data_IF_402247994310
#
_entry.id   IF_402247994310
#
_cell.length_a   1.000
_cell.length_b   1.000
_cell.length_c   1.000
_cell.angle_alpha   90.00
_cell.angle_beta   90.00
_cell.angle_gamma   90.00
#
_symmetry.space_group_name_H-M   'P 1'
#
loop_
_entity.id
_entity.type
_entity.pdbx_description
1 polymer ?
#
# COMPACT_ATOMS: atom_id res chain seq x y z
N UNK A 1 -12.61 -4.43 32.78
CA UNK A 1 -11.69 -4.75 32.31
C UNK A 1 -10.91 -4.34 30.68
N UNK A 2 -10.17 -4.04 30.35
CA UNK A 2 -9.62 -3.43 28.63
C UNK A 2 -9.36 -5.04 28.65
N UNK A 3 -9.75 -4.65 27.08
CA UNK A 3 -10.13 -5.73 26.14
C UNK A 3 -8.60 -5.68 25.16
N UNK A 4 -7.86 -6.75 25.20
CA UNK A 4 -6.42 -7.23 24.47
C UNK A 4 -7.21 -7.23 22.97
N UNK A 5 -6.75 -5.74 22.06
CA UNK A 5 -7.05 -6.02 20.86
C UNK A 5 -6.18 -6.53 19.62
N UNK A 6 -6.25 -7.98 19.61
CA UNK A 6 -5.25 -8.91 18.88
C UNK A 6 -5.41 -8.91 17.27
N UNK A 7 -4.19 -8.20 16.92
CA UNK A 7 -4.00 -8.11 15.29
C UNK A 7 -4.21 -9.34 14.34
N UNK A 8 -4.57 -10.56 14.83
CA UNK A 8 -5.13 -11.52 14.47
C UNK A 8 -6.20 -11.59 13.95
N UNK A 9 -7.17 -11.25 14.74
CA UNK A 9 -8.45 -11.13 14.33
C UNK A 9 -9.17 -10.12 13.36
N UNK A 10 -8.43 -9.40 13.82
CA UNK A 10 -8.51 -8.12 12.62
C UNK A 10 -8.08 -8.35 11.13
N UNK A 11 -6.99 -9.08 11.11
CA UNK A 11 -6.50 -9.32 9.78
C UNK A 11 -7.22 -10.59 9.18
N UNK A 12 -7.63 -11.85 9.58
CA UNK A 12 -8.72 -12.36 9.49
C UNK A 12 -10.14 -11.66 8.92
N UNK A 13 -10.93 -10.86 9.73
CA UNK A 13 -12.11 -10.44 9.02
C UNK A 13 -11.56 -9.26 8.05
N UNK A 14 -10.18 -8.76 8.03
CA UNK A 14 -9.54 -7.56 6.76
C UNK A 14 -9.53 -8.75 5.51
N UNK A 15 -9.25 -10.17 5.48
CA UNK A 15 -8.71 -11.51 4.14
C UNK A 15 -9.78 -11.37 3.79
N UNK A 16 -10.95 -11.88 4.35
CA UNK A 16 -12.11 -12.44 3.71
C UNK A 16 -12.95 -11.20 3.33
N UNK A 17 -12.66 -10.25 3.62
CA UNK A 17 -13.42 -9.41 3.29
C UNK A 17 -12.38 -8.46 1.57
N UNK A 18 -10.84 -8.78 1.54
CA UNK A 18 -10.17 -8.30 0.82
C UNK A 18 -10.19 -9.78 -0.15
N UNK A 19 -10.47 -10.69 -0.27
CA UNK A 19 -10.55 -11.89 -0.97
C UNK A 19 -11.96 -12.20 -1.43
N UNK A 20 -13.24 -11.34 -1.20
CA UNK A 20 -14.70 -11.37 -1.62
C UNK A 20 -14.55 -9.81 -2.76
N UNK A 21 -13.71 -8.63 -2.45
CA UNK A 21 -13.60 -7.94 -3.45
C UNK A 21 -12.73 -7.88 -4.88
N UNK A 22 -11.92 -8.89 -4.43
CA UNK A 22 -11.35 -9.63 -5.65
C UNK A 22 -12.00 -10.21 -6.37
N UNK A 23 -12.73 -11.40 -6.16
CA UNK A 23 -13.12 -12.35 -6.62
C UNK A 23 -14.39 -11.38 -7.41
N UNK A 24 -15.03 -10.39 -7.06
CA UNK A 24 -15.43 -9.23 -7.73
C UNK A 24 -15.10 -8.35 -8.77
N UNK A 25 -14.14 -8.14 -8.44
CA UNK A 25 -13.15 -7.34 -9.69
C UNK A 25 -12.99 -8.99 -10.47
N UNK A 26 -12.60 -9.77 -10.16
CA UNK A 26 -11.95 -10.62 -11.17
C UNK A 26 -12.88 -11.09 -11.90
N UNK A 27 -14.33 -11.73 -11.71
CA UNK A 27 -15.29 -11.81 -12.04
C UNK A 27 -15.81 -10.25 -13.23
N UNK A 28 -15.59 -9.38 -13.00
CA UNK A 28 -15.90 -7.92 -13.85
C UNK A 28 -14.21 -7.54 -14.95
N UNK A 29 -13.41 -8.70 -15.05
CA UNK A 29 -12.34 -8.86 -15.65
C UNK A 29 -11.34 -8.15 -15.35
N UNK A 30 -10.73 -7.53 -14.30
CA UNK A 30 -10.14 -6.99 -13.75
C UNK A 30 -9.09 -7.65 -12.72
N UNK A 31 -8.00 -8.52 -12.66
CA UNK A 31 -7.38 -8.48 -12.14
C UNK A 31 -6.20 -7.94 -11.08
N UNK A 32 -6.57 -7.32 -10.06
CA UNK A 32 -6.00 -6.67 -9.12
C UNK A 32 -4.44 -7.14 -8.98
N UNK A 33 -3.32 -6.17 -9.25
CA UNK A 33 -2.25 -5.99 -9.40
C UNK A 33 -1.73 -4.97 -8.81
N UNK A 34 -0.54 -5.66 -7.38
CA UNK A 34 0.18 -4.76 -6.84
C UNK A 34 1.93 -4.91 -7.50
N UNK A 35 2.37 -3.95 -8.05
CA UNK A 35 3.50 -4.08 -8.64
C UNK A 35 4.85 -3.29 -7.29
N UNK A 36 5.91 -4.41 -7.19
CA UNK A 36 7.14 -4.11 -6.10
C UNK A 36 7.79 -3.37 -7.06
N UNK A 37 8.61 -2.12 -6.84
CA UNK A 37 9.68 -1.87 -7.07
C UNK A 37 11.04 -1.52 -6.03
N UNK A 38 11.67 -2.43 -6.08
CA UNK A 38 13.10 -2.60 -5.31
C UNK A 38 14.19 -2.31 -6.22
N UNK A 39 15.24 -0.85 -5.41
CA UNK A 39 16.60 -1.44 -5.61
C UNK A 39 17.98 -1.72 -5.33
N UNK A 40 18.39 -2.25 -5.67
CA UNK A 40 19.73 -2.71 -5.18
C UNK A 40 19.05 -4.75 -4.19
N UNK A 41 19.99 -5.22 -3.70
CA UNK A 41 19.61 -6.36 -2.57
C UNK A 41 19.57 -6.44 -1.54
N UNK A 42 19.13 -5.40 -0.79
CA UNK A 42 19.31 -5.08 0.91
C UNK A 42 18.59 -6.32 1.20
N UNK A 43 18.81 -7.20 2.73
CA UNK A 43 18.59 -8.27 3.20
C UNK A 43 17.32 -7.97 4.04
N UNK A 44 17.17 -6.72 4.37
CA UNK A 44 15.70 -6.32 4.80
C UNK A 44 14.61 -6.33 3.91
N UNK A 45 14.57 -5.66 3.02
CA UNK A 45 14.05 -5.65 1.70
C UNK A 45 13.90 -6.80 0.61
N UNK A 46 14.21 -7.48 0.79
CA UNK A 46 14.25 -9.05 0.10
C UNK A 46 12.79 -10.10 1.14
N UNK A 47 13.40 -9.50 2.32
CA UNK A 47 12.27 -10.07 3.34
C UNK A 47 11.48 -9.84 3.32
N UNK A 48 11.20 -8.39 3.43
CA UNK A 48 9.98 -8.22 3.15
C UNK A 48 9.10 -7.96 2.17
N UNK A 49 9.96 -7.85 0.90
CA UNK A 49 9.54 -8.35 -0.35
C UNK A 49 8.64 -10.00 -0.52
N UNK A 50 9.42 -11.02 -0.14
CA UNK A 50 8.91 -12.09 0.21
C UNK A 50 7.49 -12.33 0.98
N UNK A 51 7.47 -11.33 2.08
CA UNK A 51 6.10 -11.47 2.72
C UNK A 51 5.11 -10.92 2.44
N UNK A 52 5.67 -9.60 1.49
CA UNK A 52 4.37 -9.19 0.50
C UNK A 52 3.57 -9.68 -0.90
N UNK A 53 5.05 -10.75 -1.15
CA UNK A 53 4.41 -11.70 -2.45
C UNK A 53 3.60 -12.69 -1.41
N UNK A 54 4.10 -13.23 -0.85
CA UNK A 54 2.98 -14.11 -0.12
C UNK A 54 1.62 -13.76 0.15
N UNK A 55 1.47 -12.25 0.74
CA UNK A 55 0.35 -12.25 1.19
C UNK A 55 -0.70 -11.77 0.10
N UNK A 56 -0.12 -11.50 -0.94
CA UNK A 56 -0.66 -11.21 -2.31
C UNK A 56 -1.11 -12.52 -2.79
N UNK A 57 -0.59 -13.69 -2.72
CA UNK A 57 -0.96 -15.11 -3.11
C UNK A 57 -2.00 -15.62 -2.16
N UNK A 58 -1.80 -15.27 -0.93
CA UNK A 58 -3.25 -15.48 -0.27
C UNK A 58 -4.22 -14.61 -0.17
N UNK A 59 -4.11 -13.62 -0.95
CA UNK A 59 -5.65 -13.02 -0.99
C UNK A 59 -6.06 -13.00 -2.43
N UNK A 60 -4.99 -13.36 -3.15
CA UNK A 60 -5.75 -13.43 -5.02
C UNK A 60 -5.24 -12.48 -5.49
N UNK A 61 -4.22 -11.76 -5.21
CA UNK A 61 -3.75 -10.54 -5.92
C UNK A 61 -2.63 -10.57 -6.27
N UNK A 62 -2.68 -10.52 -7.80
CA UNK A 62 -1.45 -10.69 -8.50
C UNK A 62 -0.37 -9.72 -8.05
N UNK A 63 0.80 -10.02 -8.00
CA UNK A 63 2.22 -9.61 -7.40
C UNK A 63 3.07 -9.10 -8.94
N UNK A 64 3.51 -8.04 -8.89
CA UNK A 64 4.67 -8.02 -10.04
C UNK A 64 5.93 -7.67 -9.52
N UNK A 65 6.92 -7.74 -9.91
CA UNK A 65 8.14 -7.10 -9.26
C UNK A 65 9.06 -6.71 -10.59
N UNK A 66 9.76 -5.16 -9.95
CA UNK A 66 10.90 -4.79 -10.80
C UNK A 66 11.97 -4.47 -9.96
N UNK A 67 13.21 -5.58 -10.20
CA UNK A 67 14.21 -5.57 -9.57
C UNK A 67 15.04 -4.77 -10.02
N UNK A 68 15.77 -3.58 -9.80
CA UNK A 68 16.67 -2.96 -10.18
C UNK A 68 18.32 -2.42 -9.54
N UNK A 69 19.23 -2.63 -10.39
CA UNK A 69 20.35 -2.89 -9.53
C UNK A 69 20.81 -1.93 -8.78
N UNK A 70 21.92 -1.77 -7.63
CA UNK A 70 21.66 -0.79 -6.57
C UNK A 70 22.35 0.52 -7.46
N UNK A 71 23.17 0.55 -8.22
CA UNK A 71 23.95 1.55 -9.55
C UNK A 71 23.06 2.33 -10.08
N UNK A 72 21.42 1.80 -10.21
CA UNK A 72 20.90 2.07 -11.48
C UNK A 72 20.63 3.57 -11.48
N UNK A 73 20.74 4.09 -12.77
CA UNK A 73 20.51 5.93 -12.76
C UNK A 73 19.49 6.30 -12.50
N UNK A 74 19.19 7.24 -11.76
CA UNK A 74 17.87 8.18 -11.71
C UNK A 74 16.85 8.12 -12.90
N UNK A 75 17.59 8.25 -13.80
CA UNK A 75 16.90 8.67 -15.20
C UNK A 75 16.45 7.28 -15.43
N UNK A 76 17.04 6.24 -15.01
CA UNK A 76 16.41 5.16 -15.66
C UNK A 76 15.16 4.50 -14.92
N UNK A 77 15.46 4.70 -13.53
CA UNK A 77 14.19 4.32 -12.20
C UNK A 77 13.24 5.24 -12.45
N UNK A 78 13.40 6.99 -12.80
CA UNK A 78 12.21 7.70 -13.32
C UNK A 78 11.10 7.16 -14.49
N UNK A 79 12.15 6.75 -15.53
CA UNK A 79 11.75 5.94 -16.67
C UNK A 79 10.79 4.78 -16.39
N UNK A 80 11.05 3.92 -15.57
CA UNK A 80 10.72 2.40 -14.92
C UNK A 80 9.09 3.15 -14.35
N UNK A 81 9.39 3.67 -13.43
CA UNK A 81 8.05 4.82 -13.39
C UNK A 81 6.73 5.38 -13.96
N UNK A 82 7.72 5.87 -14.74
CA UNK A 82 6.51 6.53 -15.91
C UNK A 82 5.96 5.34 -16.92
N UNK A 83 6.86 4.10 -17.06
CA UNK A 83 5.98 3.38 -17.15
C UNK A 83 4.24 2.07 -16.79
N UNK A 84 5.13 1.83 -15.27
CA UNK A 84 3.91 1.65 -14.29
C UNK A 84 3.09 2.26 -14.04
N UNK A 85 3.24 4.08 -14.19
CA UNK A 85 2.36 4.90 -14.36
C UNK A 85 1.39 4.63 -15.14
N UNK A 86 1.81 4.43 -16.63
CA UNK A 86 0.75 4.33 -17.84
C UNK A 86 0.39 2.93 -17.48
N UNK A 87 0.62 1.57 -17.08
CA UNK A 87 0.39 0.50 -17.40
C UNK A 87 -1.09 0.24 -16.40
N UNK A 88 -2.03 -0.14 -17.32
CA UNK A 88 -3.26 -0.11 -17.07
C UNK A 88 -3.48 -1.13 -16.06
N UNK A 89 -2.70 -2.11 -16.27
CA UNK A 89 -2.68 -3.35 -15.33
C UNK A 89 -1.89 -3.39 -14.03
N UNK A 90 -1.30 -2.28 -13.84
CA UNK A 90 -0.98 -2.47 -12.43
C UNK A 90 -1.49 -1.32 -11.43
N UNK A 91 -2.18 -1.69 -10.42
CA UNK A 91 -3.27 -1.27 -9.63
C UNK A 91 -2.87 -0.23 -8.83
N UNK A 92 -1.83 -0.53 -7.75
CA UNK A 92 -0.90 -0.07 -7.11
C UNK A 92 0.55 -0.55 -6.64
N UNK A 93 1.31 0.62 -6.80
CA UNK A 93 2.76 0.42 -6.56
C UNK A 93 3.44 0.60 -5.09
N UNK A 94 4.40 -0.16 -4.62
CA UNK A 94 5.07 -0.07 -3.28
C UNK A 94 6.65 -0.18 -3.81
N UNK A 95 6.89 0.91 -3.59
CA UNK A 95 8.76 1.66 -4.24
C UNK A 95 9.04 1.42 -2.60
N UNK A 96 10.20 0.32 -2.48
CA UNK A 96 10.95 -0.08 -1.18
C UNK A 96 11.98 1.36 -0.99
N UNK A 97 12.37 1.98 0.48
CA UNK A 97 12.80 3.01 0.91
C UNK A 97 13.37 2.30 1.92
N UNK A 98 14.78 2.80 2.27
CA UNK A 98 15.43 4.20 1.88
C UNK A 98 15.98 3.62 0.45
N UNK A 99 15.98 4.65 -0.78
CA UNK A 99 16.84 4.68 -1.88
C UNK A 99 18.45 4.42 -1.91
N UNK A 100 19.43 4.23 -2.71
CA UNK A 100 20.87 4.26 -2.64
C UNK A 100 20.84 5.95 -2.63
N UNK A 101 22.03 6.46 -1.86
CA UNK A 101 22.59 8.08 -1.90
C UNK A 101 22.49 8.63 -3.21
N UNK A 102 22.84 8.42 -4.24
CA UNK A 102 22.91 8.83 -5.38
C UNK A 102 21.69 9.12 -6.01
N UNK A 103 20.27 9.28 -5.53
CA UNK A 103 19.28 9.23 -6.06
C UNK A 103 18.57 10.08 -5.13
N UNK A 104 17.66 10.99 -5.86
CA UNK A 104 16.94 11.94 -4.97
C UNK A 104 15.36 11.31 -4.93
N UNK A 105 15.20 10.94 -3.88
CA UNK A 105 14.53 10.35 -3.01
C UNK A 105 13.32 10.97 -3.32
N UNK A 106 13.35 12.19 -2.92
CA UNK A 106 12.13 13.24 -3.20
C UNK A 106 11.43 13.26 -4.70
N UNK A 107 12.55 13.25 -4.94
CA UNK A 107 11.83 13.76 -6.97
C UNK A 107 11.35 12.12 -7.39
N UNK A 108 11.64 11.08 -6.84
CA UNK A 108 11.53 9.85 -7.55
C UNK A 108 10.12 9.60 -6.71
N UNK A 109 9.50 9.46 -5.13
CA UNK A 109 8.50 9.24 -5.10
C UNK A 109 7.74 10.49 -5.51
N UNK A 110 7.46 11.63 -5.41
CA UNK A 110 7.01 12.43 -6.49
C UNK A 110 6.72 11.81 -7.62
N UNK A 111 7.50 11.55 -8.62
CA UNK A 111 6.98 11.11 -10.17
C UNK A 111 6.22 9.61 -9.79
N UNK A 112 5.60 9.26 -8.50
CA UNK A 112 4.40 8.08 -8.76
C UNK A 112 3.16 9.03 -9.06
N UNK A 113 2.05 7.94 -9.61
CA UNK A 113 1.10 8.41 -10.16
C UNK A 113 0.60 8.19 -8.22
N UNK A 114 -0.02 9.08 -7.38
CA UNK A 114 -1.13 9.20 -6.17
C UNK A 114 -2.27 8.41 -6.87
N UNK A 115 -2.76 8.12 -7.64
CA UNK A 115 -3.31 6.78 -7.61
C UNK A 115 -3.17 5.52 -7.51
N UNK A 116 -1.79 5.20 -7.89
CA UNK A 116 -0.69 3.69 -7.91
C UNK A 116 0.09 4.06 -6.53
N UNK A 117 0.17 5.01 -5.66
CA UNK A 117 0.93 5.12 -4.71
C UNK A 117 0.35 4.66 -3.26
N UNK A 118 0.18 3.16 -2.88
CA UNK A 118 -0.05 2.48 -1.74
C UNK A 118 -0.16 2.54 -0.65
N UNK A 119 1.64 3.27 -0.15
CA UNK A 119 2.52 3.26 0.49
C UNK A 119 2.22 4.61 1.66
N UNK A 120 1.22 5.63 0.92
CA UNK A 120 0.81 6.99 0.63
C UNK A 120 2.04 7.69 0.95
N UNK A 121 3.31 7.69 -0.04
CA UNK A 121 4.35 7.69 0.23
C UNK A 121 4.97 9.52 -0.84
N UNK A 122 4.21 9.37 -1.89
CA UNK A 122 3.64 10.80 -2.27
C UNK A 122 3.38 12.62 -1.40
N UNK A 123 3.78 13.59 -1.87
CA UNK A 123 3.58 14.95 -1.24
C UNK A 123 2.35 14.89 -1.22
N UNK A 124 1.39 14.67 -2.60
CA UNK A 124 -0.21 14.60 -2.95
C UNK A 124 -0.69 13.61 -1.92
N UNK A 125 -0.83 12.60 -1.70
CA UNK A 125 -0.87 11.44 -0.99
C UNK A 125 -1.11 11.86 0.47
N UNK A 126 -0.12 12.42 0.70
CA UNK A 126 0.41 12.97 2.86
C UNK A 126 -0.51 14.11 2.61
N UNK A 127 -0.55 15.15 1.48
CA UNK A 127 -1.61 16.09 1.96
C UNK A 127 -2.84 15.68 2.20
N UNK A 128 -3.60 15.18 1.35
CA UNK A 128 -4.68 14.34 1.35
C UNK A 128 -5.54 13.57 2.63
N UNK A 129 -4.06 12.91 3.07
CA UNK A 129 -4.20 12.44 5.10
C UNK A 129 -4.27 13.96 5.92
N UNK A 130 -3.29 15.09 5.70
CA UNK A 130 -3.66 15.92 6.22
C UNK A 130 -4.99 16.62 6.54
N UNK A 131 -5.35 17.22 5.40
CA UNK A 131 -6.57 18.20 5.15
C UNK A 131 -8.04 17.11 4.93
N UNK A 132 -7.54 15.72 5.22
CA UNK A 132 -8.66 14.94 4.90
C UNK A 132 -9.61 14.79 4.09
N UNK A 133 -8.91 15.36 2.67
CA UNK A 133 -9.39 15.50 1.42
C UNK A 133 -9.31 13.69 0.81
N UNK A 134 -10.12 13.46 0.10
CA UNK A 134 -10.05 11.89 -0.49
C UNK A 134 -8.81 12.16 -1.81
N UNK A 135 -7.35 12.51 -1.75
CA UNK A 135 -6.57 12.78 -2.61
C UNK A 135 -5.43 11.54 -2.47
N UNK A 136 -5.03 10.51 -3.48
CA UNK A 136 -4.45 9.72 -3.28
C UNK A 136 -4.55 8.76 -1.98
N UNK A 137 -3.86 7.93 -2.22
CA UNK A 137 -4.17 6.45 -1.15
C UNK A 137 -3.93 6.91 0.24
N UNK A 138 -5.08 7.26 1.15
CA UNK A 138 -4.09 7.19 2.98
C UNK A 138 -4.29 5.93 3.36
N UNK A 139 -2.88 5.86 3.69
CA UNK A 139 -2.59 5.04 5.46
C UNK A 139 -3.14 5.11 6.03
N UNK A 140 -5.04 4.42 6.18
CA UNK A 140 -5.62 4.52 7.32
C UNK A 140 -5.32 2.81 8.13
N UNK A 141 -3.97 2.48 8.21
CA UNK A 141 -4.09 1.60 8.76
C UNK A 141 -4.45 1.29 10.65
N UNK A 142 -4.43 1.65 11.23
CA UNK A 142 -5.01 2.04 12.55
C UNK A 142 -6.38 2.72 12.30
N UNK A 143 -7.29 3.43 11.83
CA UNK A 143 -7.99 3.74 11.71
C UNK A 143 -9.19 2.21 10.86
N UNK A 144 -8.83 1.56 9.99
CA UNK A 144 -8.99 0.83 9.67
C UNK A 144 -8.92 -0.97 10.03
N UNK A 145 -8.09 -0.87 11.12
CA UNK A 145 -8.38 -2.22 11.94
C UNK A 145 -9.07 -1.65 13.31
N UNK A 146 -9.32 -0.46 13.08
CA UNK A 146 -10.36 0.49 14.26
C UNK A 146 -11.93 -0.36 13.83
N UNK A 147 -12.04 0.30 13.08
CA UNK A 147 -13.54 -0.25 11.55
C UNK A 147 -13.74 -1.38 11.61
N UNK A 148 -13.05 -2.50 11.60
CA UNK A 148 -13.20 -3.75 11.12
C UNK A 148 -13.31 -4.74 12.75
N UNK A 149 -13.20 -3.97 13.80
CA UNK A 149 -13.62 -4.30 15.05
C UNK A 149 -14.82 -3.49 15.45
N UNK A 150 -15.55 -2.91 14.40
CA UNK A 150 -17.11 -2.11 15.11
C UNK A 150 -17.78 -3.12 14.59
N UNK A 151 -17.70 -4.40 15.08
CA UNK A 151 -18.68 -5.06 15.37
C UNK A 151 -19.50 -5.59 16.81
N UNK A 152 -18.87 -4.89 17.70
CA UNK A 152 -19.14 -4.06 18.77
C UNK A 152 -19.37 -2.70 18.99
N UNK A 153 -20.87 -2.63 19.31
CA UNK A 153 -21.22 -1.04 19.49
C UNK A 153 -20.26 -0.53 20.19
N UNK A 154 -19.50 -0.59 20.98
CA UNK A 154 -18.58 0.29 21.78
C UNK A 154 -18.01 0.74 21.78
N UNK A 155 -17.41 -0.02 20.62
CA UNK A 155 -15.73 0.50 19.45
C UNK A 155 -16.72 2.24 18.24
N UNK A 156 -17.93 1.84 18.20
CA UNK A 156 -18.36 3.10 17.52
C UNK A 156 -18.90 3.72 18.44
N UNK A 157 -19.11 4.07 19.78
CA UNK A 157 -19.30 5.03 20.54
C UNK A 157 -17.94 6.05 21.05
N UNK A 158 -16.89 5.38 21.28
CA UNK A 158 -15.57 5.84 21.26
C UNK A 158 -15.13 6.64 20.39
N UNK A 159 -15.20 6.06 18.82
CA UNK A 159 -14.89 6.72 17.86
C UNK A 159 -15.48 7.89 17.70
N UNK A 160 -16.54 8.18 17.85
CA UNK A 160 -17.46 9.42 17.63
C UNK A 160 -17.30 10.32 18.95
N UNK A 161 -16.39 10.57 20.19
CA UNK A 161 -16.21 10.95 21.33
C UNK A 161 -14.48 11.66 20.69
N UNK A 162 -13.92 11.19 19.66
CA UNK A 162 -12.78 11.64 19.58
C UNK A 162 -12.88 12.04 18.23
N UNK A 163 -13.70 12.26 17.31
CA UNK A 163 -14.20 13.35 16.03
C UNK A 163 -14.15 14.82 16.60
N UNK A 164 -13.58 15.02 18.10
CA UNK A 164 -13.83 16.66 18.67
C UNK A 164 -12.32 16.80 18.55
N UNK A 165 -11.39 16.50 17.73
CA UNK A 165 -10.31 17.17 17.79
C UNK A 165 -9.90 17.03 16.34
#
# INVERSE_FOLDING_TARGET
MAKQLLGKEVTAALNEKIKANVAELQAKGVDPTLCIIRVGENPSDISYERGATKRCETLGVACEKILLPEDVSQDELLATIDKVNKDDKIHGVLLFRPLPKHLDQAVIENALAPEKDVDCMTDLSMSGVFTGKKIGFHRRHAWRSLITMESTAQAKKRLLSEEVL
#
